data_IF_465702566737
#
_entry.id   IF_465702566737
#
_cell.length_a   1.000
_cell.length_b   1.000
_cell.length_c   1.000
_cell.angle_alpha   90.00
_cell.angle_beta   90.00
_cell.angle_gamma   90.00
#
_symmetry.space_group_name_H-M   'P 1'
#
loop_
_entity.id
_entity.type
_entity.pdbx_description
1 polymer ?
#
# COMPACT_ATOMS: atom_id res chain seq x y z
N UNK A 1 3.79 6.68 -6.54
CA UNK A 1 3.68 6.73 -8.21
C UNK A 1 3.97 8.19 -8.02
N UNK A 2 4.11 9.65 -7.95
CA UNK A 2 4.71 10.76 -7.98
C UNK A 2 6.36 10.65 -7.37
N UNK A 3 6.56 10.22 -6.02
CA UNK A 3 7.84 10.04 -6.23
C UNK A 3 8.97 9.60 -7.02
N UNK A 4 8.61 8.31 -7.99
CA UNK A 4 9.22 7.68 -8.67
C UNK A 4 9.56 8.46 -10.19
N UNK A 5 8.14 9.83 -10.65
CA UNK A 5 8.35 10.72 -11.47
C UNK A 5 9.50 12.13 -10.83
N UNK A 6 9.23 12.39 -9.89
CA UNK A 6 10.10 13.33 -8.87
C UNK A 6 11.86 12.48 -9.18
N UNK A 7 11.99 10.97 -8.99
CA UNK A 7 13.16 10.60 -9.53
C UNK A 7 13.91 10.86 -10.38
N UNK A 8 13.08 10.78 -11.57
CA UNK A 8 12.80 10.39 -13.61
C UNK A 8 13.40 12.40 -13.49
N UNK A 9 12.52 12.88 -13.07
CA UNK A 9 12.68 14.13 -13.35
C UNK A 9 13.36 15.19 -12.69
N UNK A 10 13.82 14.97 -11.27
CA UNK A 10 14.85 15.73 -10.23
C UNK A 10 13.89 16.77 -10.04
N UNK A 11 12.79 17.15 -10.42
CA UNK A 11 12.53 18.67 -10.29
C UNK A 11 11.18 17.89 -8.60
N UNK A 12 11.38 18.59 -7.57
CA UNK A 12 11.01 18.58 -6.55
C UNK A 12 10.12 20.15 -5.70
N UNK A 13 9.92 20.78 -7.21
CA UNK A 13 9.67 22.30 -6.66
C UNK A 13 8.02 22.37 -6.20
N UNK A 14 7.50 22.48 -4.59
CA UNK A 14 6.43 22.78 -4.22
C UNK A 14 5.15 23.57 -4.87
N UNK A 15 5.92 24.46 -6.04
CA UNK A 15 5.13 24.80 -6.83
C UNK A 15 4.01 24.09 -7.95
N UNK A 16 5.17 23.38 -8.51
CA UNK A 16 4.44 22.12 -9.06
C UNK A 16 3.50 21.14 -8.99
N UNK A 17 3.61 20.97 -7.82
CA UNK A 17 2.36 20.07 -7.06
C UNK A 17 1.20 21.04 -6.60
N UNK A 18 1.35 22.29 -6.29
CA UNK A 18 0.23 23.27 -6.21
C UNK A 18 -0.74 23.56 -7.55
N UNK A 19 0.19 23.82 -8.33
CA UNK A 19 -0.38 23.97 -9.88
C UNK A 19 -1.03 22.55 -10.24
N UNK A 20 -0.22 21.37 -10.68
CA UNK A 20 -1.60 20.34 -10.28
C UNK A 20 -2.48 19.99 -9.74
N UNK A 21 -2.48 20.53 -8.46
CA UNK A 21 -3.99 20.00 -7.75
C UNK A 21 -4.70 21.42 -8.40
N UNK A 22 -4.53 22.40 -8.44
CA UNK A 22 -5.30 23.46 -9.14
C UNK A 22 -6.14 22.97 -10.33
N UNK A 23 -5.06 22.39 -11.23
CA UNK A 23 -5.66 21.76 -12.10
C UNK A 23 -6.58 20.74 -12.19
N UNK A 24 -6.43 19.58 -11.11
CA UNK A 24 -7.30 18.46 -11.02
C UNK A 24 -8.09 18.75 -10.53
N UNK A 25 -8.79 20.21 -9.59
CA UNK A 25 -9.20 20.70 -8.96
C UNK A 25 -10.48 21.30 -10.21
N UNK A 26 -10.13 21.88 -10.77
CA UNK A 26 -10.85 22.40 -12.21
C UNK A 26 -11.44 21.56 -13.01
N UNK A 27 -10.13 20.10 -13.35
CA UNK A 27 -10.68 19.25 -14.27
C UNK A 27 -11.61 18.31 -13.45
N UNK A 28 -11.52 18.28 -12.37
CA UNK A 28 -12.92 17.67 -11.96
C UNK A 28 -14.45 18.58 -11.78
N UNK A 29 -14.58 19.92 -11.71
CA UNK A 29 -15.45 20.82 -11.77
C UNK A 29 -16.19 20.71 -13.07
N UNK A 30 -15.54 20.16 -13.89
CA UNK A 30 -15.82 20.18 -15.83
C UNK A 30 -16.85 19.14 -15.96
N UNK A 31 -17.95 19.38 -16.34
CA UNK A 31 -18.38 18.35 -16.12
C UNK A 31 -18.33 17.34 -17.83
N UNK A 32 -17.84 18.21 -18.92
CA UNK A 32 -17.28 17.63 -20.13
C UNK A 32 -15.92 17.13 -19.84
N UNK A 33 -15.64 17.11 -19.10
CA UNK A 33 -14.09 16.03 -18.79
C UNK A 33 -14.63 15.25 -18.13
N UNK A 34 -15.43 15.11 -17.12
CA UNK A 34 -15.90 14.03 -16.61
C UNK A 34 -16.92 13.05 -17.35
N UNK A 35 -17.57 13.15 -18.22
CA UNK A 35 -18.69 12.81 -19.49
C UNK A 35 -17.46 12.37 -20.15
N UNK A 36 -16.29 12.92 -20.90
CA UNK A 36 -15.62 12.28 -21.80
C UNK A 36 -14.54 10.84 -20.88
N UNK A 37 -14.45 11.02 -19.58
CA UNK A 37 -13.96 10.48 -18.81
C UNK A 37 -14.69 8.67 -18.88
N UNK A 38 -15.76 9.02 -18.61
CA UNK A 38 -17.04 8.07 -19.15
C UNK A 38 -17.36 6.89 -19.88
N UNK A 39 -16.40 8.05 -21.00
CA UNK A 39 -16.41 6.75 -22.12
C UNK A 39 -15.33 6.25 -22.20
N UNK A 40 -14.53 6.18 -21.68
CA UNK A 40 -12.94 5.17 -21.64
C UNK A 40 -13.54 3.99 -21.09
N UNK A 41 -12.98 2.81 -22.48
CA UNK A 41 -13.44 1.39 -21.82
C UNK A 41 -13.21 0.92 -20.59
N UNK A 42 -13.72 0.02 -20.05
CA UNK A 42 -13.23 -0.26 -18.32
C UNK A 42 -11.89 -1.19 -19.08
N UNK A 43 -11.53 -1.64 -20.09
CA UNK A 43 -10.22 -2.67 -20.22
C UNK A 43 -9.14 -1.61 -19.97
N UNK A 44 -9.22 -0.54 -20.60
CA UNK A 44 -8.34 0.63 -20.42
C UNK A 44 -8.14 1.05 -18.96
N UNK A 45 -9.02 1.27 -18.11
CA UNK A 45 -9.00 1.91 -16.46
C UNK A 45 -8.19 0.51 -15.96
N UNK A 46 -8.91 -0.64 -16.38
CA UNK A 46 -8.37 -1.68 -15.52
C UNK A 46 -6.73 -1.78 -16.01
N UNK A 47 -6.15 -1.79 -16.92
CA UNK A 47 -5.04 -1.82 -17.43
C UNK A 47 -4.14 -0.71 -16.72
N UNK A 48 -4.62 0.46 -16.92
CA UNK A 48 -3.95 1.66 -15.59
C UNK A 48 -3.92 0.89 -14.38
N UNK A 49 -5.32 0.63 -13.60
CA UNK A 49 -5.03 0.13 -12.65
C UNK A 49 -4.59 -0.68 -12.05
N UNK A 50 -4.46 -1.98 -13.34
CA UNK A 50 -3.24 -3.36 -12.77
C UNK A 50 -1.45 -2.74 -12.76
N UNK A 51 -1.30 -1.48 -13.56
CA UNK A 51 -0.09 -0.77 -13.69
C UNK A 51 0.56 -0.09 -12.53
N UNK A 52 -0.27 0.44 -11.93
CA UNK A 52 -0.80 0.90 -10.73
C UNK A 52 -0.07 0.23 -9.42
N UNK A 53 -0.88 -0.99 -9.33
CA UNK A 53 -0.82 -1.49 -8.30
C UNK A 53 0.26 -2.63 -8.51
N UNK A 54 0.77 -3.16 -9.09
CA UNK A 54 1.86 -3.84 -9.73
C UNK A 54 3.07 -3.33 -9.05
N UNK A 55 2.85 -2.02 -9.93
CA UNK A 55 4.28 -0.94 -9.45
C UNK A 55 4.34 -0.68 -7.43
N UNK A 56 3.22 -0.15 -7.15
CA UNK A 56 3.10 -0.26 -5.12
C UNK A 56 3.84 -1.35 -5.44
N UNK A 57 2.94 -2.46 -5.38
CA UNK A 57 3.49 -4.13 -4.39
C UNK A 57 5.01 -4.01 -4.91
N UNK A 58 5.58 -3.93 -6.05
CA UNK A 58 6.96 -3.88 -6.74
C UNK A 58 7.79 -3.17 -5.45
N UNK A 59 7.19 -1.63 -5.00
CA UNK A 59 7.75 -0.67 -4.52
C UNK A 59 7.90 -1.67 -2.85
N UNK A 60 7.14 -1.81 -2.76
CA UNK A 60 6.51 -2.53 -1.29
C UNK A 60 7.39 -3.83 -1.26
N UNK A 61 7.62 -4.74 -1.59
CA UNK A 61 8.81 -5.86 -1.63
C UNK A 61 9.97 -5.03 -2.15
N UNK A 62 10.71 -4.23 -2.54
CA UNK A 62 12.00 -3.61 -2.91
C UNK A 62 12.28 -2.82 -1.11
N UNK A 63 10.93 -2.18 -0.56
CA UNK A 63 11.04 -2.05 0.45
C UNK A 63 11.23 -2.96 1.84
N UNK A 64 10.71 -4.04 2.00
CA UNK A 64 10.87 -5.53 2.52
C UNK A 64 12.72 -5.72 2.52
N UNK A 65 12.91 -6.00 0.82
CA UNK A 65 14.10 -6.35 0.82
C UNK A 65 15.45 -5.47 1.15
N UNK A 66 14.92 -4.42 0.95
CA UNK A 66 16.25 -3.01 1.39
C UNK A 66 16.50 -3.11 3.26
N UNK A 67 15.28 -3.65 4.00
CA UNK A 67 15.63 -3.42 5.34
C UNK A 67 16.12 -5.31 5.60
N UNK A 68 16.48 -5.75 4.87
CA UNK A 68 17.09 -7.34 5.01
C UNK A 68 16.31 -8.04 5.29
N UNK A 69 16.24 -9.15 4.43
CA UNK A 69 15.67 -10.67 4.54
C UNK A 69 16.19 -12.07 5.20
N UNK A 70 16.24 -10.81 6.67
CA UNK A 70 16.58 -11.94 7.77
C UNK A 70 15.58 -13.07 8.12
N UNK A 71 15.78 -14.03 8.69
CA UNK A 71 14.82 -15.15 9.03
C UNK A 71 13.53 -14.32 9.81
N UNK A 72 13.98 -13.43 10.85
CA UNK A 72 12.96 -12.41 11.90
C UNK A 72 12.21 -12.16 10.40
N UNK A 73 12.53 -11.09 9.74
CA UNK A 73 11.86 -9.65 8.97
C UNK A 73 10.88 -10.62 7.95
N UNK A 74 11.67 -11.48 7.33
CA UNK A 74 10.55 -12.37 6.65
C UNK A 74 9.79 -13.44 7.34
N UNK A 75 9.90 -13.86 8.23
CA UNK A 75 8.67 -14.79 9.09
C UNK A 75 7.27 -13.39 10.17
N UNK A 76 8.12 -12.17 9.84
CA UNK A 76 7.14 -11.23 10.31
C UNK A 76 5.90 -10.43 9.06
N UNK A 77 6.93 -10.54 8.09
CA UNK A 77 5.90 -9.94 6.86
C UNK A 77 5.16 -11.25 5.97
N UNK A 78 5.93 -12.11 5.96
CA UNK A 78 4.91 -13.45 6.07
C UNK A 78 3.72 -14.05 6.54
N UNK A 79 3.72 -13.99 7.81
CA UNK A 79 2.81 -13.83 8.93
C UNK A 79 1.78 -12.50 8.95
N UNK A 80 2.28 -11.67 8.87
CA UNK A 80 1.25 -10.41 9.07
C UNK A 80 0.54 -10.84 7.38
N UNK A 81 0.97 -10.77 6.26
CA UNK A 81 0.34 -10.71 4.64
C UNK A 81 -0.83 -12.31 5.06
N UNK A 82 -0.04 -13.60 5.61
CA UNK A 82 -0.87 -14.57 5.43
C UNK A 82 -2.39 -14.36 6.35
N UNK A 83 -2.05 -13.72 7.23
CA UNK A 83 -3.44 -13.26 8.48
C UNK A 83 -4.14 -12.87 8.19
N UNK A 84 -3.43 -11.31 7.67
CA UNK A 84 -4.46 -10.00 6.99
C UNK A 84 -5.24 -11.30 5.55
N UNK A 85 -4.82 -11.38 4.69
CA UNK A 85 -5.13 -11.83 3.77
C UNK A 85 -6.48 -12.95 4.22
N UNK A 86 -5.87 -14.34 5.16
CA UNK A 86 -6.55 -15.18 5.43
C UNK A 86 -8.08 -15.17 6.42
N UNK A 87 -7.87 -13.81 7.20
CA UNK A 87 -8.97 -12.80 7.80
C UNK A 87 -10.21 -12.50 6.87
N UNK A 88 -9.44 -11.95 5.74
CA UNK A 88 -10.50 -11.29 5.42
C UNK A 88 -11.52 -12.23 4.24
N UNK A 89 -10.58 -13.22 3.53
CA UNK A 89 -11.06 -14.66 2.93
C UNK A 89 -12.10 -15.50 3.48
N UNK A 90 -12.09 -15.46 5.15
CA UNK A 90 -12.85 -16.71 5.61
C UNK A 90 -13.99 -15.45 6.59
N UNK A 91 -14.96 -15.87 5.93
CA UNK A 91 -16.28 -14.94 6.28
C UNK A 91 -16.73 -15.58 7.73
N UNK A 92 -16.67 -14.66 8.69
CA UNK A 92 -17.44 -14.88 10.10
C UNK A 92 -16.06 -14.82 10.89
N UNK A 93 -14.79 -14.90 10.63
CA UNK A 93 -13.88 -15.37 11.45
C UNK A 93 -13.87 -14.11 12.11
N UNK A 94 -14.46 -12.64 12.06
CA UNK A 94 -14.73 -11.69 13.63
C UNK A 94 -15.68 -11.84 13.85
N UNK A 95 -16.89 -12.82 13.61
CA UNK A 95 -17.95 -12.94 14.44
C UNK A 95 -18.22 -12.50 15.96
N UNK A 96 -17.60 -12.99 16.29
CA UNK A 96 -17.60 -13.06 18.00
C UNK A 96 -17.13 -11.77 18.39
N UNK A 97 -16.20 -10.87 17.82
CA UNK A 97 -15.76 -9.31 18.02
C UNK A 97 -16.69 -8.25 17.46
N UNK A 98 -17.06 -7.13 19.00
CA UNK A 98 -17.58 -5.78 18.41
C UNK A 98 -17.65 -5.83 16.90
N UNK A 99 -18.45 -5.04 16.15
CA UNK A 99 -19.04 -4.34 14.97
C UNK A 99 -17.75 -3.65 14.54
N UNK A 100 -17.42 -2.54 15.44
CA UNK A 100 -16.13 -1.63 14.98
C UNK A 100 -14.91 -2.65 14.54
N UNK A 101 -14.78 -3.60 15.40
CA UNK A 101 -13.67 -4.39 14.94
C UNK A 101 -13.27 -5.68 13.76
N UNK A 102 -14.87 -5.63 13.60
CA UNK A 102 -15.43 -6.36 12.25
C UNK A 102 -14.76 -5.41 10.94
N UNK A 103 -15.73 -4.15 11.30
CA UNK A 103 -15.09 -3.34 10.22
C UNK A 103 -13.87 -2.83 9.80
N UNK A 104 -12.88 -2.60 11.20
CA UNK A 104 -11.88 -1.98 10.56
C UNK A 104 -11.43 -3.36 9.91
N UNK A 105 -11.05 -4.59 10.31
CA UNK A 105 -10.03 -6.06 10.12
C UNK A 105 -10.93 -6.87 9.64
N UNK A 106 -12.34 -6.92 9.68
CA UNK A 106 -12.84 -8.09 8.34
C UNK A 106 -12.90 -6.90 6.55
N UNK A 107 -13.15 -5.66 6.50
CA UNK A 107 -13.20 -5.15 5.46
C UNK A 107 -11.60 -5.21 4.60
N UNK A 108 -10.44 -5.12 5.43
CA UNK A 108 -9.28 -4.42 4.90
C UNK A 108 -8.40 -5.30 5.16
N UNK A 109 -7.62 -5.95 4.10
CA UNK A 109 -6.76 -7.34 4.47
C UNK A 109 -5.23 -6.13 4.95
N UNK A 110 -5.00 -5.41 4.00
CA UNK A 110 -4.12 -4.13 4.54
C UNK A 110 -3.87 -3.77 5.81
N UNK A 111 -5.26 -3.03 6.47
CA UNK A 111 -5.10 -3.07 7.89
C UNK A 111 -4.57 -4.39 8.58
N UNK A 112 -5.49 -5.23 8.45
CA UNK A 112 -4.77 -6.63 9.57
C UNK A 112 -3.35 -6.79 9.37
N UNK A 113 -3.05 -7.05 8.06
CA UNK A 113 -1.67 -7.03 7.73
C UNK A 113 -1.02 -6.06 8.79
N UNK A 114 -1.07 -4.84 8.50
CA UNK A 114 0.10 -3.58 9.12
C UNK A 114 -0.27 -4.11 10.57
N UNK A 115 -1.60 -3.97 11.22
CA UNK A 115 -1.83 -4.24 12.60
C UNK A 115 -0.84 -5.71 12.89
N UNK A 116 -0.59 -6.57 12.64
CA UNK A 116 -0.26 -7.66 12.68
C UNK A 116 1.60 -7.74 12.59
N UNK A 117 1.74 -7.23 11.80
CA UNK A 117 3.10 -6.73 11.36
C UNK A 117 3.93 -5.69 12.47
N UNK A 118 3.01 -4.86 12.83
CA UNK A 118 3.52 -3.85 13.98
C UNK A 118 3.38 -4.73 14.88
N UNK A 119 2.21 -5.32 15.57
CA UNK A 119 2.68 -6.37 16.55
C UNK A 119 3.84 -7.39 16.94
N UNK A 120 3.99 -8.10 15.66
CA UNK A 120 4.87 -9.28 15.75
C UNK A 120 6.57 -8.20 15.80
N UNK A 121 6.43 -6.88 14.89
CA UNK A 121 8.23 -6.36 15.23
C UNK A 121 8.16 -5.68 16.38
N UNK A 122 7.28 -5.44 17.18
CA UNK A 122 7.29 -5.06 18.64
C UNK A 122 7.50 -6.70 19.95
N UNK A 123 7.08 -7.47 19.74
CA UNK A 123 7.56 -8.64 20.25
C UNK A 123 8.14 -9.40 19.91
N UNK A 124 8.56 -9.56 18.56
CA UNK A 124 9.73 -10.07 18.70
C UNK A 124 11.12 -9.50 18.55
N UNK A 125 11.92 -10.55 19.10
CA UNK A 125 13.58 -9.51 19.82
C UNK A 125 14.43 -9.11 18.65
N UNK A 126 14.49 -7.87 18.99
CA UNK A 126 15.45 -7.55 18.19
C UNK A 126 16.58 -8.34 17.53
N UNK A 127 17.30 -8.69 16.35
CA UNK A 127 18.32 -9.30 15.98
C UNK A 127 19.52 -8.55 16.12
N UNK A 128 20.04 -8.31 17.34
CA UNK A 128 21.19 -7.34 17.68
C UNK A 128 22.49 -8.07 16.72
N UNK A 129 22.58 -7.44 15.59
CA UNK A 129 23.61 -7.56 14.39
C UNK A 129 24.48 -7.39 15.35
N UNK A 130 25.68 -8.18 15.87
CA UNK A 130 26.65 -8.24 16.41
C UNK A 130 27.72 -7.40 15.32
N UNK A 131 28.35 -6.16 15.06
CA UNK A 131 29.51 -5.87 14.71
C UNK A 131 29.86 -6.59 13.70
N UNK A 132 29.60 -6.29 12.59
CA UNK A 132 31.07 -6.58 11.01
C UNK A 132 31.53 -5.86 11.23
N UNK A 133 32.84 -5.95 12.01
CA UNK A 133 34.11 -5.14 11.95
C UNK A 133 34.51 -5.89 10.57
N UNK A 134 34.69 -6.18 9.53
CA UNK A 134 35.82 -6.03 9.00
C UNK A 134 36.22 -5.81 7.60
#
# INVERSE_FOLDING_TARGET
>A
QNVGIVTLNKCINRKIFTFTSILVIIAGLIPKISALLTTIPQAVLGGATISVFATISMTGVKMVSNAGLNPRNVSVVGIALALGEGIVRTPGSLAGFPQIIQDVFGTSATSTTTFVAVLLNIILPKVVESLKKD
#
